data_IF_795058810876
#
_entry.id   IF_795058810876
#
_cell.length_a   1.000
_cell.length_b   1.000
_cell.length_c   1.000
_cell.angle_alpha   90.00
_cell.angle_beta   90.00
_cell.angle_gamma   90.00
#
_symmetry.space_group_name_H-M   'P 1'
#
loop_
_entity.id
_entity.type
_entity.pdbx_description
1 polymer ?
#
# COMPACT_ATOMS: atom_id res chain seq x y z
N UNK A 1 -64.45 13.50 -50.85
CA UNK A 1 -64.13 12.81 -49.68
C UNK A 1 -64.42 14.34 -48.62
N UNK A 2 -64.89 13.89 -47.51
CA UNK A 2 -64.65 15.20 -46.47
C UNK A 2 -63.62 15.06 -45.65
N UNK A 3 -63.10 16.43 -45.23
CA UNK A 3 -62.29 16.83 -44.66
C UNK A 3 -61.85 16.16 -43.09
N UNK A 4 -63.06 15.50 -42.43
CA UNK A 4 -62.88 14.56 -41.30
C UNK A 4 -62.16 13.39 -41.68
N UNK A 5 -62.92 13.04 -42.94
CA UNK A 5 -62.82 11.46 -43.13
C UNK A 5 -60.98 11.48 -43.30
N UNK A 6 -60.90 12.30 -44.02
CA UNK A 6 -59.38 12.29 -44.39
C UNK A 6 -57.99 12.54 -42.90
N UNK A 7 -59.12 13.57 -42.12
CA UNK A 7 -58.18 13.95 -40.87
C UNK A 7 -58.24 12.65 -39.84
N UNK A 8 -59.20 11.83 -39.83
CA UNK A 8 -59.67 10.11 -39.11
C UNK A 8 -58.42 9.61 -39.66
N UNK A 9 -58.56 9.24 -41.06
CA UNK A 9 -57.21 8.03 -41.68
C UNK A 9 -56.13 8.78 -40.94
N UNK A 10 -55.64 9.48 -40.92
CA UNK A 10 -54.11 10.42 -40.73
C UNK A 10 -53.88 10.22 -39.34
N UNK A 11 -54.83 10.09 -38.63
CA UNK A 11 -54.97 10.07 -37.08
C UNK A 11 -54.41 8.43 -36.73
N UNK A 12 -54.91 7.67 -37.80
CA UNK A 12 -55.16 5.81 -37.38
C UNK A 12 -54.01 5.73 -38.08
N UNK A 13 -53.21 6.37 -38.87
CA UNK A 13 -51.96 5.77 -39.44
C UNK A 13 -50.91 6.32 -38.92
N UNK A 14 -50.96 7.76 -37.94
CA UNK A 14 -49.88 8.39 -36.89
C UNK A 14 -50.35 7.14 -35.92
N UNK A 15 -51.03 6.62 -35.47
CA UNK A 15 -51.48 5.85 -34.56
C UNK A 15 -50.82 4.13 -34.50
N UNK A 16 -50.86 4.20 -35.85
CA UNK A 16 -50.63 2.19 -36.51
C UNK A 16 -49.14 2.84 -36.53
N UNK A 17 -48.12 3.78 -36.69
CA UNK A 17 -46.61 4.15 -36.55
C UNK A 17 -46.10 4.18 -35.39
N UNK A 18 -47.06 5.10 -34.60
CA UNK A 18 -46.63 5.12 -33.15
C UNK A 18 -46.27 3.84 -32.10
N UNK A 19 -47.73 3.09 -32.51
CA UNK A 19 -47.64 1.64 -31.70
C UNK A 19 -46.46 0.92 -32.31
N UNK A 20 -46.17 0.76 -33.57
CA UNK A 20 -45.13 0.07 -34.01
C UNK A 20 -43.66 0.53 -33.41
N UNK A 21 -43.43 1.93 -33.82
CA UNK A 21 -42.23 2.69 -32.91
C UNK A 21 -41.89 1.88 -31.58
N UNK A 22 -43.41 1.89 -30.22
CA UNK A 22 -43.31 1.48 -28.81
C UNK A 22 -42.68 0.19 -28.78
N UNK A 23 -43.31 -0.84 -29.67
CA UNK A 23 -42.97 -2.33 -29.75
C UNK A 23 -41.73 -2.36 -29.74
N UNK A 24 -41.25 -1.64 -31.15
CA UNK A 24 -39.80 -2.02 -31.64
C UNK A 24 -38.99 -1.47 -30.92
N UNK A 25 -39.30 -0.42 -30.05
CA UNK A 25 -38.29 0.30 -28.81
C UNK A 25 -38.25 -0.79 -27.86
N UNK A 26 -39.54 -1.34 -27.43
CA UNK A 26 -39.78 -2.26 -25.79
C UNK A 26 -38.99 -3.68 -26.62
N UNK A 27 -38.83 -3.86 -27.77
CA UNK A 27 -38.23 -5.00 -27.97
C UNK A 27 -36.80 -5.10 -27.61
N UNK A 28 -36.54 -3.98 -28.47
CA UNK A 28 -34.81 -3.23 -28.28
C UNK A 28 -34.47 -3.22 -26.80
N UNK A 29 -35.09 -2.59 -25.90
CA UNK A 29 -34.64 -2.51 -24.64
C UNK A 29 -34.79 -3.61 -23.65
N UNK A 30 -35.86 -4.99 -24.31
CA UNK A 30 -35.64 -6.38 -23.67
C UNK A 30 -34.83 -6.79 -24.31
N UNK A 31 -33.94 -6.66 -25.29
CA UNK A 31 -33.01 -7.02 -26.05
C UNK A 31 -31.60 -6.90 -25.41
N UNK A 32 -31.26 -5.65 -25.21
CA UNK A 32 -29.97 -5.24 -24.05
C UNK A 32 -30.17 -5.60 -22.37
N UNK A 33 -31.38 -5.39 -22.07
CA UNK A 33 -31.38 -5.97 -20.89
C UNK A 33 -31.29 -7.59 -20.71
N UNK A 34 -31.09 -8.57 -21.66
CA UNK A 34 -30.92 -9.72 -21.76
C UNK A 34 -29.31 -9.51 -22.07
N UNK A 35 -28.81 -8.83 -22.87
CA UNK A 35 -27.20 -8.74 -23.06
C UNK A 35 -26.41 -7.95 -21.95
N UNK A 36 -26.85 -6.86 -20.93
CA UNK A 36 -26.23 -6.72 -19.73
C UNK A 36 -26.10 -7.62 -18.69
N UNK A 37 -27.48 -8.27 -18.62
CA UNK A 37 -27.41 -9.31 -17.52
C UNK A 37 -26.13 -10.64 -17.79
N UNK A 38 -25.86 -10.68 -19.21
CA UNK A 38 -24.97 -12.08 -19.27
C UNK A 38 -23.89 -11.03 -19.16
N UNK A 39 -23.47 -9.97 -19.32
CA UNK A 39 -22.41 -9.45 -19.52
C UNK A 39 -21.81 -9.13 -17.91
N UNK A 40 -22.77 -8.68 -17.27
CA UNK A 40 -23.04 -8.45 -15.37
C UNK A 40 -22.55 -9.80 -14.90
N UNK A 41 -22.89 -11.12 -15.08
CA UNK A 41 -22.69 -11.91 -14.97
C UNK A 41 -20.84 -12.63 -15.27
N UNK A 42 -21.07 -12.79 -16.32
CA UNK A 42 -19.48 -12.56 -16.73
C UNK A 42 -18.28 -11.62 -16.13
N UNK A 43 -18.80 -10.28 -15.64
CA UNK A 43 -18.18 -10.04 -14.66
C UNK A 43 -17.98 -10.11 -13.41
N UNK A 44 -19.16 -10.71 -12.62
CA UNK A 44 -19.18 -11.24 -11.83
C UNK A 44 -18.20 -11.94 -11.46
N UNK A 45 -17.94 -13.39 -12.72
CA UNK A 45 -17.01 -14.26 -12.39
C UNK A 45 -15.98 -14.16 -12.27
N UNK A 46 -15.39 -13.06 -13.21
CA UNK A 46 -14.05 -12.20 -13.39
C UNK A 46 -13.69 -11.70 -12.04
N UNK A 47 -14.38 -10.83 -11.74
CA UNK A 47 -14.24 -10.21 -10.06
C UNK A 47 -13.96 -11.43 -8.87
N UNK A 48 -14.70 -12.41 -8.84
CA UNK A 48 -14.14 -13.73 -8.18
C UNK A 48 -12.57 -14.25 -8.74
N UNK A 49 -13.01 -14.94 -9.56
CA UNK A 49 -11.61 -15.71 -10.12
C UNK A 49 -10.45 -14.53 -10.16
N UNK A 50 -10.62 -13.44 -10.22
CA UNK A 50 -9.09 -12.67 -10.46
C UNK A 50 -9.15 -12.43 -8.49
N UNK A 51 -10.19 -12.19 -7.68
CA UNK A 51 -9.83 -12.09 -6.05
C UNK A 51 -9.34 -12.94 -5.35
N UNK A 52 -9.29 -14.75 -6.12
CA UNK A 52 -8.88 -16.01 -5.96
C UNK A 52 -7.30 -16.14 -6.44
N UNK A 53 -7.19 -15.39 -7.66
CA UNK A 53 -5.68 -15.09 -8.17
C UNK A 53 -5.08 -14.08 -7.13
N UNK A 54 -5.68 -13.44 -6.93
CA UNK A 54 -4.50 -11.97 -6.32
C UNK A 54 -4.34 -12.79 -4.41
N UNK A 55 -5.46 -13.86 -3.77
CA UNK A 55 -5.52 -14.33 -2.40
C UNK A 55 -4.27 -15.37 -2.20
N UNK A 56 -4.19 -15.88 -3.56
CA UNK A 56 -2.27 -17.30 -4.18
C UNK A 56 -1.43 -16.27 -4.14
N UNK A 57 -1.79 -15.36 -4.93
CA UNK A 57 -0.37 -14.76 -4.78
C UNK A 57 0.26 -13.81 -3.55
N UNK A 58 -0.83 -13.22 -2.87
CA UNK A 58 -0.29 -12.77 -1.44
C UNK A 58 -0.31 -14.22 -0.54
N UNK A 59 -0.63 -15.10 -0.74
CA UNK A 59 -0.15 -16.31 0.12
C UNK A 59 1.30 -16.83 -0.15
N UNK A 60 1.93 -16.76 -1.21
CA UNK A 60 2.67 -17.50 -2.20
C UNK A 60 3.87 -16.17 -1.85
N UNK A 61 3.78 -14.68 -1.41
CA UNK A 61 4.12 -13.69 -1.26
C UNK A 61 4.91 -13.86 0.19
N UNK A 62 4.31 -14.20 1.03
CA UNK A 62 4.24 -14.52 2.32
C UNK A 62 5.35 -15.57 2.14
N UNK A 63 4.89 -16.49 2.11
CA UNK A 63 5.17 -17.80 1.74
C UNK A 63 7.16 -17.76 1.33
N UNK A 64 6.99 -17.47 0.54
CA UNK A 64 8.36 -16.71 0.04
C UNK A 64 9.24 -15.74 0.78
N UNK A 65 8.82 -14.71 1.66
CA UNK A 65 9.53 -14.07 2.05
C UNK A 65 9.73 -14.45 3.58
N UNK A 66 8.88 -15.40 3.90
CA UNK A 66 9.22 -16.92 5.35
C UNK A 66 10.52 -17.40 4.89
N UNK A 67 10.57 -17.85 3.79
CA UNK A 67 11.47 -18.61 3.33
C UNK A 67 13.31 -18.31 3.31
N UNK A 68 12.89 -16.94 2.43
CA UNK A 68 13.79 -15.92 2.20
C UNK A 68 15.01 -15.47 3.72
N UNK A 69 14.29 -15.25 4.73
CA UNK A 69 14.24 -15.01 6.18
C UNK A 69 14.87 -15.94 6.91
N UNK A 70 14.17 -17.40 6.78
CA UNK A 70 14.67 -18.51 7.09
C UNK A 70 16.40 -18.59 6.69
N UNK A 71 16.36 -19.00 5.61
CA UNK A 71 17.94 -19.51 4.83
C UNK A 71 18.68 -18.60 4.61
N UNK A 72 18.27 -17.08 4.52
CA UNK A 72 19.56 -16.10 5.14
C UNK A 72 19.73 -16.47 7.12
N UNK A 73 19.05 -16.34 7.78
CA UNK A 73 19.32 -16.67 8.97
C UNK A 73 20.07 -17.98 9.35
N UNK A 74 19.41 -18.64 8.52
CA UNK A 74 20.11 -20.25 8.54
C UNK A 74 22.15 -20.08 8.01
N UNK A 75 22.07 -19.43 6.89
CA UNK A 75 23.30 -19.12 6.17
C UNK A 75 24.57 -18.41 7.33
N UNK A 76 23.69 -17.30 7.96
CA UNK A 76 24.53 -16.36 8.76
C UNK A 76 24.58 -17.26 10.00
N UNK A 77 24.21 -17.75 10.59
CA UNK A 77 24.33 -18.96 11.70
C UNK A 77 25.13 -19.78 10.92
N UNK A 78 25.26 -20.71 10.38
CA UNK A 78 26.14 -21.41 9.76
C UNK A 78 27.55 -20.63 9.80
N UNK A 79 27.88 -19.19 9.32
CA UNK A 79 28.98 -18.78 9.43
C UNK A 79 29.43 -18.30 10.62
N UNK A 80 28.83 -17.65 11.38
CA UNK A 80 29.09 -17.51 13.03
C UNK A 80 29.72 -18.87 13.54
N UNK A 81 28.98 -19.46 13.52
CA UNK A 81 29.85 -20.87 13.96
C UNK A 81 31.14 -21.62 13.44
N UNK A 82 31.17 -20.80 12.25
CA UNK A 82 32.48 -21.05 11.77
C UNK A 82 33.65 -20.19 11.72
N UNK A 83 33.59 -19.22 12.08
CA UNK A 83 33.97 -18.11 12.66
C UNK A 83 34.30 -18.57 14.20
N UNK A 84 33.03 -18.72 15.17
CA UNK A 84 33.30 -18.99 17.02
C UNK A 84 34.41 -20.36 16.51
N UNK A 85 34.61 -21.46 15.51
CA UNK A 85 35.37 -22.38 15.86
C UNK A 85 36.99 -22.23 15.47
N UNK A 86 36.90 -21.42 14.45
CA UNK A 86 38.12 -20.91 14.27
C UNK A 86 39.70 -19.67 14.99
N UNK A 87 38.20 -18.57 15.27
CA UNK A 87 38.89 -17.74 16.58
C UNK A 87 37.86 -18.09 18.16
N UNK A 88 38.95 -19.02 18.71
CA UNK A 88 38.31 -19.36 19.99
C UNK A 88 38.19 -17.99 20.99
N UNK A 89 38.33 -16.52 20.69
CA UNK A 89 37.80 -15.26 21.25
C UNK A 89 37.19 -14.64 20.87
N UNK A 90 36.40 -15.43 19.27
CA UNK A 90 34.78 -14.83 19.48
C UNK A 90 33.47 -15.65 19.64
N UNK A 91 32.92 -15.34 20.31
CA UNK A 91 31.55 -16.19 20.37
C UNK A 91 30.35 -15.91 19.40
N UNK A 92 29.29 -16.66 19.38
CA UNK A 92 28.15 -16.58 18.27
C UNK A 92 27.22 -15.83 19.33
N UNK A 93 27.73 -15.12 20.66
CA UNK A 93 27.09 -14.04 21.20
C UNK A 93 27.94 -12.72 21.09
N UNK A 94 28.62 -12.60 19.94
CA UNK A 94 29.42 -11.18 20.46
C UNK A 94 28.85 -9.97 19.54
N UNK A 95 28.72 -8.61 20.21
CA UNK A 95 28.23 -7.51 20.22
C UNK A 95 28.24 -7.52 17.89
N UNK A 96 29.53 -7.71 17.63
CA UNK A 96 29.79 -7.47 16.35
C UNK A 96 29.34 -7.91 15.25
N UNK A 97 28.11 -9.16 15.89
CA UNK A 97 27.30 -10.50 14.79
C UNK A 97 26.31 -9.52 14.36
N UNK A 98 25.58 -8.32 15.35
CA UNK A 98 24.20 -8.05 15.75
C UNK A 98 23.98 -6.85 14.14
N UNK A 99 23.87 -7.31 13.09
CA UNK A 99 22.87 -7.05 12.19
C UNK A 99 21.97 -5.87 12.28
N UNK A 100 21.37 -5.84 13.45
CA UNK A 100 20.26 -4.71 13.74
C UNK A 100 21.00 -3.05 14.17
N UNK A 101 22.12 -3.30 14.15
CA UNK A 101 23.17 -2.32 14.48
C UNK A 101 23.53 -1.66 13.06
N UNK A 102 23.75 -2.20 11.95
CA UNK A 102 23.81 -1.73 10.86
C UNK A 102 23.00 -1.55 10.39
N UNK A 103 21.47 -1.05 10.44
CA UNK A 103 20.66 -0.53 9.76
C UNK A 103 20.12 0.42 10.44
N UNK A 104 19.60 1.39 9.57
CA UNK A 104 19.24 2.80 9.57
C UNK A 104 18.26 2.97 9.30
N UNK A 105 16.87 3.48 9.34
CA UNK A 105 15.80 3.71 8.69
C UNK A 105 15.30 2.59 7.58
N UNK A 106 15.73 1.46 8.19
CA UNK A 106 15.02 -0.13 7.19
C UNK A 106 16.10 0.11 6.24
N UNK A 107 17.16 0.90 5.67
CA UNK A 107 18.50 0.97 5.23
C UNK A 107 19.50 0.35 5.71
N UNK A 108 20.51 -0.78 5.07
CA UNK A 108 21.58 -1.61 5.24
C UNK A 108 22.83 -0.47 5.56
N UNK A 109 23.86 -0.48 6.44
CA UNK A 109 24.63 1.37 6.44
C UNK A 109 26.00 0.86 7.32
N UNK A 110 27.15 1.30 7.04
CA UNK A 110 27.68 0.84 7.83
C UNK A 110 28.05 1.63 8.91
N UNK A 111 28.59 1.05 10.19
CA UNK A 111 28.20 1.84 11.22
C UNK A 111 28.88 3.36 11.55
N UNK A 112 30.25 3.37 10.49
CA UNK A 112 30.27 4.94 10.97
C UNK A 112 29.27 5.84 10.24
N UNK A 113 28.93 5.81 9.05
CA UNK A 113 27.85 6.13 8.43
C UNK A 113 27.17 6.49 9.40
N UNK A 114 26.24 5.00 9.99
CA UNK A 114 25.27 5.83 11.02
C UNK A 114 25.20 6.75 11.38
N UNK A 115 26.44 6.76 12.31
CA UNK A 115 26.96 7.37 13.43
C UNK A 115 26.79 8.90 12.89
N UNK A 116 27.47 8.65 11.82
CA UNK A 116 27.71 10.52 10.89
C UNK A 116 26.05 10.96 10.30
N UNK A 117 24.92 10.66 10.04
CA UNK A 117 23.97 10.43 9.88
C UNK A 117 23.28 10.63 11.18
N UNK A 118 23.25 9.98 12.74
CA UNK A 118 22.52 10.36 13.25
C UNK A 118 23.32 11.68 14.61
N UNK A 119 24.41 12.09 13.84
CA UNK A 119 24.83 13.45 14.46
C UNK A 119 24.21 14.11 13.92
N UNK A 120 24.70 14.41 12.81
CA UNK A 120 23.79 15.23 11.79
C UNK A 120 22.37 15.50 12.00
N UNK A 121 21.09 14.42 12.20
CA UNK A 121 20.18 14.68 12.60
C UNK A 121 19.53 15.09 13.95
N UNK A 122 20.88 14.74 15.07
CA UNK A 122 20.85 15.33 16.44
C UNK A 122 20.90 17.06 16.28
N UNK A 123 22.35 17.27 15.52
CA UNK A 123 22.37 18.88 15.28
C UNK A 123 21.27 19.40 14.67
N UNK A 124 20.93 19.03 13.52
CA UNK A 124 19.41 19.86 12.71
C UNK A 124 18.46 19.98 13.78
N UNK A 125 18.29 18.95 14.77
CA UNK A 125 17.00 18.89 15.78
C UNK A 125 17.36 20.06 16.79
N UNK A 126 18.77 20.42 17.24
CA UNK A 126 18.96 21.48 18.41
C UNK A 126 18.74 22.76 18.01
N UNK A 127 18.96 22.60 16.24
CA UNK A 127 18.93 24.72 16.22
C UNK A 127 17.38 24.81 16.08
N UNK A 128 16.24 24.46 16.41
CA UNK A 128 15.33 24.70 16.57
C UNK A 128 14.94 25.39 18.03
N UNK A 129 15.74 25.70 18.64
CA UNK A 129 15.34 26.17 20.28
C UNK A 129 16.51 26.81 20.79
N UNK A 130 16.56 28.09 20.20
CA UNK A 130 17.31 29.40 20.63
C UNK A 130 17.11 30.92 20.95
N UNK A 131 15.67 31.38 21.63
CA UNK A 131 15.36 32.19 22.38
C UNK A 131 14.32 32.43 23.84
N UNK A 132 14.62 33.08 25.04
CA UNK A 132 14.86 34.70 25.27
C UNK A 132 15.24 34.40 26.64
N UNK A 133 16.18 35.59 27.17
CA UNK A 133 16.83 36.41 27.25
C UNK A 133 17.71 36.57 28.00
N UNK A 134 18.56 37.67 28.53
CA UNK A 134 19.55 37.24 29.51
C UNK A 134 18.78 37.52 30.68
N UNK A 135 19.38 37.36 32.04
CA UNK A 135 19.78 38.36 33.32
C UNK A 135 20.74 38.24 34.59
N UNK A 136 21.72 39.15 34.24
CA UNK A 136 22.75 38.73 35.96
C UNK A 136 22.13 39.26 37.20
N UNK A 137 22.17 38.71 37.98
CA UNK A 137 21.94 39.38 39.26
C UNK A 137 22.90 38.47 40.79
N UNK A 138 24.17 39.35 40.71
CA UNK A 138 24.89 38.88 41.63
C UNK A 138 24.41 39.02 42.91
N UNK A 139 24.35 38.06 43.73
CA UNK A 139 24.11 38.14 45.25
C UNK A 139 24.92 37.15 46.30
N UNK A 140 26.14 38.09 46.51
CA UNK A 140 27.25 37.11 47.65
C UNK A 140 26.32 36.97 49.14
N UNK A 141 26.42 36.53 49.90
CA UNK A 141 26.50 35.82 51.33
C UNK A 141 27.67 35.41 51.74
N UNK A 142 28.48 35.31 52.60
CA UNK A 142 29.08 34.96 53.46
C UNK A 142 28.47 33.44 54.07
N UNK A 143 30.38 32.44 53.92
CA UNK A 143 30.53 31.58 54.67
C UNK A 143 30.77 32.00 56.18
N UNK A 144 30.47 31.04 57.09
CA UNK A 144 31.55 30.46 58.13
C UNK A 144 30.26 29.86 59.46
N UNK A 145 30.70 28.61 59.99
CA UNK A 145 31.16 27.94 60.27
C UNK A 145 30.84 26.76 60.35
#
# INVERSE_FOLDING_TARGET
MTKVKKALEESENKLKTWKKRCLDSEKKFKNKDKELKKENATLKKEVVDKKEAWAGLGADLVGLQKYIIIENTNDFNKAIRQIELLYQELSSKDARFDVNKDILDHQMMDVDNIMIVKTTMIEDATDETFDEETTEVSSSIVADP
#
